data_IF_150012373190
#
_entry.id   IF_150012373190
#
_cell.length_a   1.000
_cell.length_b   1.000
_cell.length_c   1.000
_cell.angle_alpha   90.00
_cell.angle_beta   90.00
_cell.angle_gamma   90.00
#
_symmetry.space_group_name_H-M   'P 1'
#
loop_
_entity.id
_entity.type
_entity.pdbx_description
1 polymer ?
#
# COMPACT_ATOMS: atom_id res chain seq x y z
N UNK A 1 28.72 5.69 4.14
CA UNK A 1 26.82 4.50 4.44
C UNK A 1 26.49 4.76 3.20
N UNK A 2 26.19 4.11 2.17
CA UNK A 2 25.27 3.79 1.66
C UNK A 2 23.60 3.29 2.42
N UNK A 3 23.18 4.82 1.90
CA UNK A 3 21.46 4.59 2.52
C UNK A 3 20.70 2.92 2.04
N UNK A 4 21.04 1.85 2.17
CA UNK A 4 20.01 1.17 1.97
C UNK A 4 18.56 1.66 1.17
N UNK A 5 17.86 1.31 0.41
CA UNK A 5 16.92 1.90 -0.28
C UNK A 5 15.64 1.41 0.48
N UNK A 6 14.89 1.94 1.46
CA UNK A 6 13.73 1.36 1.78
C UNK A 6 12.28 1.18 1.27
N UNK A 7 11.25 0.42 1.31
CA UNK A 7 10.38 0.18 0.87
C UNK A 7 9.37 0.56 1.56
N UNK A 8 8.02 0.56 1.47
CA UNK A 8 6.91 1.28 2.18
C UNK A 8 5.60 0.33 1.50
N UNK A 9 4.60 -0.11 2.33
CA UNK A 9 3.32 -0.68 1.25
C UNK A 9 2.22 -0.34 2.65
N UNK A 10 1.05 -0.14 2.40
CA UNK A 10 0.30 -0.01 3.20
C UNK A 10 -0.38 -1.46 3.92
N UNK A 11 -0.44 -1.81 5.33
CA UNK A 11 -1.30 -2.66 5.67
C UNK A 11 -2.57 -3.22 4.98
N UNK A 12 -2.65 -4.34 4.99
CA UNK A 12 -4.09 -4.77 4.10
C UNK A 12 -5.26 -3.83 5.10
N UNK A 13 -5.36 -3.92 6.65
CA UNK A 13 -6.67 -3.19 6.90
C UNK A 13 -6.53 -1.62 7.38
N UNK A 14 -5.93 -1.03 7.05
CA UNK A 14 -5.76 0.33 7.38
C UNK A 14 -6.27 0.83 6.35
N UNK A 15 -6.77 2.02 6.00
CA UNK A 15 -7.48 3.32 5.34
C UNK A 15 -6.48 4.40 5.55
N UNK A 16 -5.73 4.86 4.37
CA UNK A 16 -5.19 6.04 4.00
C UNK A 16 -4.83 6.48 2.25
N UNK A 17 -4.37 7.20 2.06
CA UNK A 17 -4.14 7.66 1.40
C UNK A 17 -3.22 7.01 0.23
N UNK A 18 -2.64 6.01 0.65
CA UNK A 18 -1.54 5.18 -0.39
C UNK A 18 -2.59 3.63 -1.11
N UNK A 19 -1.86 3.72 -2.33
CA UNK A 19 -3.10 2.47 -3.02
C UNK A 19 -2.00 1.71 -2.15
N UNK A 20 -3.12 0.62 -1.98
CA UNK A 20 -3.17 -0.97 -1.52
C UNK A 20 -2.87 -1.89 -2.15
N UNK A 21 -1.48 -2.74 -2.37
CA UNK A 21 -0.64 -3.08 -3.19
C UNK A 21 0.84 -2.64 -3.48
N UNK A 22 0.90 -1.66 -3.03
CA UNK A 22 1.73 -0.70 -3.94
C UNK A 22 3.21 -0.11 -3.22
N UNK A 23 4.50 -0.75 -3.66
CA UNK A 23 5.69 -0.11 -2.79
C UNK A 23 5.75 1.05 -3.25
N UNK A 24 6.42 1.80 -2.11
CA UNK A 24 6.60 3.07 -2.42
C UNK A 24 7.89 3.46 -1.39
N UNK A 25 9.10 4.27 -2.53
CA UNK A 25 10.40 4.39 -1.94
C UNK A 25 10.06 5.03 -0.47
N UNK A 26 11.13 5.22 0.82
CA UNK A 26 11.13 6.13 2.07
C UNK A 26 12.02 6.76 1.87
N UNK A 27 11.73 8.19 2.04
CA UNK A 27 12.48 9.08 1.67
C UNK A 27 13.08 9.46 3.19
N UNK A 28 12.44 9.47 4.32
CA UNK A 28 12.29 9.68 5.84
C UNK A 28 11.74 8.59 6.15
N UNK A 29 12.34 8.50 7.60
CA UNK A 29 11.76 6.89 8.40
C UNK A 29 11.91 7.04 9.87
N UNK A 30 10.88 7.68 10.40
CA UNK A 30 11.02 8.34 11.99
C UNK A 30 10.11 7.42 12.85
N UNK A 31 10.29 7.24 14.29
CA UNK A 31 9.44 6.73 15.15
C UNK A 31 8.08 6.95 14.82
N UNK A 32 7.27 7.82 14.71
CA UNK A 32 6.34 7.94 14.68
C UNK A 32 5.31 8.35 13.12
N UNK A 33 5.76 8.63 11.91
CA UNK A 33 5.65 8.49 11.22
C UNK A 33 6.63 8.15 10.01
N UNK A 34 6.45 8.28 8.58
CA UNK A 34 7.50 8.31 7.04
C UNK A 34 6.75 8.89 6.47
N UNK A 35 8.07 9.14 5.83
CA UNK A 35 7.38 10.07 4.36
C UNK A 35 8.26 9.19 3.12
N UNK A 36 7.14 9.27 2.57
CA UNK A 36 7.13 8.36 1.13
C UNK A 36 7.19 9.07 -0.09
N UNK A 37 7.53 8.69 -1.13
CA UNK A 37 7.80 9.02 -2.42
C UNK A 37 6.73 9.01 -3.54
N UNK A 38 5.27 9.22 -3.29
CA UNK A 38 4.25 8.73 -4.21
C UNK A 38 3.77 9.69 -5.19
N UNK A 39 4.07 9.69 -6.75
CA UNK A 39 3.64 9.87 -7.96
C UNK A 39 4.81 11.49 -7.50
N UNK A 40 5.82 11.02 -7.36
CA UNK A 40 7.29 12.01 -7.46
C UNK A 40 7.01 13.20 -6.11
N UNK A 41 6.11 13.13 -5.16
CA UNK A 41 5.76 13.86 -4.00
C UNK A 41 5.89 13.34 -3.15
N UNK A 42 6.59 13.78 -1.79
CA UNK A 42 6.71 13.28 -0.73
C UNK A 42 4.99 13.44 0.26
N UNK A 43 5.00 12.49 0.85
CA UNK A 43 3.88 12.15 0.88
C UNK A 43 3.48 11.61 2.82
N UNK A 44 3.54 12.26 3.96
CA UNK A 44 3.82 12.04 4.94
C UNK A 44 2.50 10.93 5.91
N UNK A 45 2.98 9.79 6.66
CA UNK A 45 1.80 9.21 6.53
C UNK A 45 2.06 8.19 8.24
N UNK A 46 1.59 7.70 9.19
CA UNK A 46 1.38 7.14 10.12
C UNK A 46 2.57 6.45 10.10
N UNK A 47 3.32 5.97 11.19
CA UNK A 47 4.36 4.93 10.79
C UNK A 47 3.52 3.69 11.08
N UNK A 48 2.82 3.58 11.93
CA UNK A 48 1.98 2.02 12.21
C UNK A 48 1.29 1.49 10.94
N UNK A 49 1.16 2.83 9.92
CA UNK A 49 -0.34 2.15 9.30
C UNK A 49 0.91 1.59 7.59
N UNK A 50 1.69 1.46 7.98
CA UNK A 50 2.96 0.97 6.47
C UNK A 50 3.87 -0.60 6.71
N UNK A 51 4.22 -1.33 6.39
CA UNK A 51 5.19 -1.88 6.20
C UNK A 51 6.32 -1.46 5.69
N UNK A 52 7.76 -1.71 6.22
CA UNK A 52 8.45 -1.18 5.34
C UNK A 52 9.77 -2.25 5.70
N UNK A 53 10.48 -2.89 4.58
CA UNK A 53 10.67 -3.49 3.69
C UNK A 53 12.52 -2.85 3.52
N UNK A 54 13.60 -3.73 3.58
CA UNK A 54 15.16 -2.94 2.61
C UNK A 54 15.30 -3.25 1.34
N UNK A 55 14.23 -4.02 1.03
CA UNK A 55 14.33 -4.15 -0.46
C UNK A 55 13.10 -4.19 -1.26
N UNK A 56 13.22 -3.54 -2.56
CA UNK A 56 11.89 -3.00 -3.48
C UNK A 56 11.52 -5.12 -3.80
N UNK A 57 10.00 -5.06 -3.20
CA UNK A 57 9.48 -6.18 -4.15
C UNK A 57 9.37 -6.16 -5.37
N UNK A 58 9.52 -7.13 -6.26
CA UNK A 58 9.33 -7.67 -7.90
C UNK A 58 8.18 -8.07 -7.97
N UNK A 59 7.38 -8.86 -7.12
CA UNK A 59 6.13 -9.55 -7.54
C UNK A 59 4.79 -8.59 -7.85
N UNK A 60 3.90 -8.62 -8.08
CA UNK A 60 2.55 -8.29 -8.70
C UNK A 60 2.32 -8.54 -6.95
N UNK A 61 1.74 -7.70 -6.48
CA UNK A 61 0.53 -7.53 -5.02
C UNK A 61 -0.93 -8.04 -5.88
N UNK A 62 -1.25 -9.29 -4.91
CA UNK A 62 -2.37 -9.29 -5.29
C UNK A 62 -3.41 -8.86 -3.88
N UNK A 63 -4.61 -8.12 -3.94
CA UNK A 63 -4.97 -7.12 -3.25
C UNK A 63 -6.68 -7.63 -3.86
N UNK A 64 -7.12 -7.89 -2.64
CA UNK A 64 -8.31 -8.63 -2.19
C UNK A 64 -9.18 -7.26 -2.50
N UNK A 65 -10.58 -7.06 -3.37
CA UNK A 65 -11.84 -6.45 -3.21
C UNK A 65 -12.03 -6.39 -2.24
N UNK A 66 -12.16 -4.85 -1.42
CA UNK A 66 -12.85 -4.50 0.03
C UNK A 66 -14.11 -3.86 -0.35
N UNK A 67 -15.17 -4.40 0.31
CA UNK A 67 -16.44 -3.76 -0.23
C UNK A 67 -16.85 -2.29 0.26
N UNK A 68 -15.76 -1.73 0.79
CA UNK A 68 -16.09 -0.24 1.18
C UNK A 68 -14.64 0.58 0.84
N UNK A 69 -14.25 0.20 -0.02
CA UNK A 69 -13.24 0.97 -1.24
C UNK A 69 -13.32 1.34 -2.36
N UNK A 70 -12.63 2.43 -3.00
CA UNK A 70 -12.25 3.12 -4.12
C UNK A 70 -12.56 1.29 -4.96
N UNK A 71 -13.44 0.65 -5.78
CA UNK A 71 -13.12 -0.40 -6.54
C UNK A 71 -12.73 -0.43 -7.85
N UNK A 72 -11.80 -1.20 -8.41
CA UNK A 72 -12.15 -1.30 -9.78
C UNK A 72 -13.23 -1.70 -10.35
N UNK A 73 -12.94 -1.70 -11.91
CA UNK A 73 -14.22 -2.46 -12.46
C UNK A 73 -14.75 -4.06 -11.61
N UNK A 74 -15.86 -3.90 -11.99
CA UNK A 74 -16.67 -5.72 -11.59
C UNK A 74 -16.10 -6.86 -12.29
N UNK A 75 -15.73 -6.68 -13.25
CA UNK A 75 -15.13 -7.55 -14.82
C UNK A 75 -13.68 -8.21 -13.65
N UNK A 76 -12.93 -7.21 -13.07
CA UNK A 76 -11.74 -7.72 -12.79
C UNK A 76 -12.02 -9.05 -11.40
N UNK A 77 -13.16 -9.49 -11.15
CA UNK A 77 -13.17 -10.19 -10.05
C UNK A 77 -12.84 -9.93 -8.60
N UNK A 78 -12.70 -10.59 -7.88
CA UNK A 78 -12.38 -10.65 -6.20
C UNK A 78 -11.17 -9.96 -6.04
N UNK A 79 -10.47 -9.88 -6.81
CA UNK A 79 -9.00 -9.48 -6.85
C UNK A 79 -8.73 -8.85 -7.48
N UNK A 80 -7.20 -8.27 -7.58
CA UNK A 80 -6.60 -7.25 -8.81
C UNK A 80 -4.94 -7.47 -8.17
N UNK A 81 -4.30 -7.29 -9.27
CA UNK A 81 -2.89 -7.17 -9.16
C UNK A 81 -2.27 -5.68 -8.89
N UNK A 82 -1.77 -5.28 -8.32
CA UNK A 82 -0.68 -3.89 -8.33
C UNK A 82 0.93 -4.04 -9.14
N UNK A 83 1.16 -3.66 -10.10
CA UNK A 83 2.07 -3.72 -10.69
C UNK A 83 3.44 -3.01 -9.89
N UNK A 84 4.67 -4.24 -9.37
CA UNK A 84 5.54 -3.43 -8.63
C UNK A 84 6.36 -2.49 -9.38
N UNK A 85 6.50 -1.85 -10.56
CA UNK A 85 7.20 -0.48 -11.22
C UNK A 85 6.85 0.41 -11.05
N UNK A 86 5.17 0.30 -12.16
CA UNK A 86 4.29 1.59 -12.08
C UNK A 86 3.35 1.83 -11.09
N UNK A 87 3.03 1.09 -10.30
CA UNK A 87 1.88 1.10 -9.45
C UNK A 87 0.62 0.95 -9.63
N UNK A 88 0.67 0.69 -11.20
CA UNK A 88 -0.71 0.33 -12.46
C UNK A 88 -1.66 -0.66 -11.31
N UNK A 89 -3.11 -0.86 -11.80
CA UNK A 89 -3.70 -1.88 -11.12
C UNK A 89 -4.20 -2.71 -12.59
N UNK A 90 -4.73 -3.96 -12.44
CA UNK A 90 -4.87 -4.55 -13.45
C UNK A 90 -5.37 -5.75 -12.99
N UNK A 91 -6.55 -6.52 -13.84
CA UNK A 91 -6.60 -7.93 -13.78
C UNK A 91 -6.19 -9.03 -13.25
N UNK A 92 -6.06 -9.84 -12.73
CA UNK A 92 -5.45 -11.07 -12.17
C UNK A 92 -5.60 -11.98 -13.62
N UNK A 93 -4.78 -12.65 -13.96
CA UNK A 93 -4.57 -13.80 -14.94
C UNK A 93 -5.27 -14.95 -14.19
N UNK A 94 -6.31 -15.92 -14.15
CA UNK A 94 -6.78 -17.43 -13.82
C UNK A 94 -5.42 -18.10 -13.82
N UNK A 95 -5.01 -18.51 -12.80
CA UNK A 95 -3.69 -19.17 -12.59
C UNK A 95 -2.38 -19.52 -12.83
N UNK A 96 -1.95 -18.04 -13.71
CA UNK A 96 -0.72 -17.61 -14.05
C UNK A 96 0.73 -17.62 -12.83
N UNK A 97 1.40 -18.04 -13.45
CA UNK A 97 3.11 -17.72 -12.54
C UNK A 97 2.56 -16.30 -12.94
N UNK A 98 3.31 -15.46 -13.98
CA UNK A 98 3.53 -14.14 -14.62
C UNK A 98 2.31 -13.26 -14.35
N UNK A 99 2.93 -11.66 -15.46
CA UNK A 99 1.76 -11.24 -16.29
C UNK A 99 2.84 -9.89 -16.32
N UNK A 100 2.13 -9.23 -17.78
CA UNK A 100 2.62 -8.22 -18.14
C UNK A 100 2.00 -6.89 -17.36
N UNK A 101 2.86 -6.15 -17.51
CA UNK A 101 2.22 -5.10 -16.81
C UNK A 101 1.44 -4.19 -18.01
N UNK A 102 0.31 -4.00 -18.36
CA UNK A 102 -0.50 -3.23 -19.59
C UNK A 102 -0.06 -1.77 -19.50
N UNK A 103 0.16 -0.93 -18.77
CA UNK A 103 1.69 0.49 -18.69
C UNK A 103 2.25 0.42 -19.10
N UNK A 104 3.22 -0.61 -18.22
CA UNK A 104 4.95 -0.60 -18.31
C UNK A 104 5.67 -1.68 -19.07
N UNK A 105 4.53 -2.30 -19.19
CA UNK A 105 5.63 -3.41 -20.00
C UNK A 105 6.07 -4.58 -19.31
N UNK A 106 6.25 -4.16 -18.08
CA UNK A 106 7.44 -5.41 -16.67
C UNK A 106 6.61 -6.34 -16.92
N UNK A 107 7.29 -7.64 -17.08
CA UNK A 107 6.84 -8.99 -16.82
C UNK A 107 7.45 -9.40 -15.37
N UNK A 108 6.99 -9.80 -14.61
CA UNK A 108 7.01 -9.94 -13.22
C UNK A 108 5.87 -11.07 -12.65
N UNK A 109 6.71 -12.31 -11.77
CA UNK A 109 5.55 -13.09 -10.87
C UNK A 109 4.78 -12.53 -9.92
N UNK A 110 3.96 -13.16 -10.08
CA UNK A 110 2.40 -13.07 -9.34
C UNK A 110 2.33 -13.53 -7.84
N UNK A 111 2.66 -12.68 -6.83
CA UNK A 111 2.74 -12.63 -5.44
C UNK A 111 1.39 -13.55 -4.64
N UNK A 112 0.79 -14.00 -5.37
CA UNK A 112 -0.08 -15.24 -5.19
C UNK A 112 -0.36 -15.55 -3.62
N UNK A 113 0.17 -15.35 -2.86
CA UNK A 113 0.76 -15.95 -1.49
C UNK A 113 1.66 -14.03 -1.56
N UNK A 114 0.77 -13.55 -0.30
CA UNK A 114 1.85 -12.56 0.66
C UNK A 114 2.16 -12.87 1.75
N UNK A 115 2.09 -14.27 1.95
CA UNK A 115 3.03 -15.01 2.87
C UNK A 115 4.18 -14.46 3.11
N UNK A 116 5.33 -14.20 2.48
CA UNK A 116 6.92 -13.65 2.69
C UNK A 116 6.31 -12.25 3.02
N UNK A 117 5.52 -11.27 2.71
CA UNK A 117 5.49 -9.98 3.61
C UNK A 117 4.70 -9.95 4.51
N UNK A 118 3.89 -10.77 4.96
CA UNK A 118 2.83 -10.73 6.08
C UNK A 118 3.75 -11.14 7.46
N UNK A 119 4.79 -11.69 7.61
CA UNK A 119 5.47 -11.51 8.75
C UNK A 119 5.67 -10.30 9.36
N UNK A 120 5.70 -9.54 8.16
CA UNK A 120 6.15 -7.85 9.00
C UNK A 120 4.91 -7.50 9.07
N UNK A 121 3.86 -7.40 9.07
CA UNK A 121 2.81 -7.09 9.19
C UNK A 121 2.21 -7.72 10.60
N UNK A 122 2.63 -8.59 11.17
CA UNK A 122 1.99 -9.39 12.39
C UNK A 122 2.87 -8.55 13.18
N UNK A 123 4.12 -8.39 12.82
CA UNK A 123 5.23 -8.56 13.82
C UNK A 123 5.37 -6.52 14.39
N UNK A 124 4.49 -5.87 13.41
CA UNK A 124 4.39 -4.43 13.71
C UNK A 124 2.81 -3.81 14.12
N UNK A 125 1.17 -4.87 14.33
CA UNK A 125 0.73 -4.93 14.69
C UNK A 125 0.78 -4.57 16.40
N UNK A 126 1.19 -3.45 16.54
CA UNK A 126 0.86 -3.34 17.79
C UNK A 126 -0.61 -2.17 18.33
N UNK A 127 -0.85 -2.33 20.02
CA UNK A 127 -1.76 -1.65 20.17
C UNK A 127 -1.99 -0.03 20.12
N UNK A 128 -0.67 0.48 20.12
CA UNK A 128 -0.41 1.73 20.25
C UNK A 128 -0.60 2.18 18.15
N UNK A 129 -0.43 1.55 16.69
CA UNK A 129 -0.66 1.59 16.02
C UNK A 129 -2.05 1.53 15.73
N UNK A 130 -2.80 1.08 16.77
CA UNK A 130 -4.75 0.81 16.51
C UNK A 130 -5.23 2.41 17.11
N UNK A 131 -4.19 2.87 17.82
CA UNK A 131 -5.02 4.07 18.62
C UNK A 131 -4.52 5.28 17.76
N UNK A 132 -3.34 5.48 17.26
CA UNK A 132 -3.09 6.07 15.90
C UNK A 132 -4.11 6.10 14.87
N UNK A 133 -4.67 4.75 14.38
CA UNK A 133 -5.13 4.92 13.08
C UNK A 133 -6.71 5.78 13.62
N UNK A 134 -7.06 5.26 14.59
CA UNK A 134 -8.43 5.92 15.48
C UNK A 134 -8.04 7.23 15.83
N UNK A 135 -7.17 8.38 16.31
CA UNK A 135 -6.54 9.23 16.27
C UNK A 135 -6.68 10.15 14.53
N UNK A 136 -5.68 9.41 13.76
CA UNK A 136 -5.74 9.52 12.48
C UNK A 136 -7.54 9.85 11.87
N UNK A 137 -7.86 8.90 12.03
CA UNK A 137 -9.81 8.99 11.11
C UNK A 137 -10.39 9.83 11.87
N UNK A 138 -10.19 10.16 13.22
CA UNK A 138 -11.13 11.06 14.04
C UNK A 138 -10.59 12.70 13.90
N UNK A 139 -9.47 13.10 13.33
CA UNK A 139 -8.87 13.96 12.63
C UNK A 139 -8.87 14.51 11.37
N UNK A 140 -9.22 13.03 10.40
CA UNK A 140 -9.56 13.32 9.28
C UNK A 140 -11.28 14.01 9.12
N UNK A 141 -11.67 13.15 9.92
CA UNK A 141 -13.62 13.55 10.24
C UNK A 141 -13.44 15.36 10.36
N UNK A 142 -12.77 15.30 11.21
CA UNK A 142 -13.20 16.51 11.64
C UNK A 142 -12.55 17.84 10.55
N UNK A 143 -11.40 17.70 9.56
CA UNK A 143 -11.12 18.36 8.77
C UNK A 143 -11.74 18.58 7.53
N UNK A 144 -12.83 17.35 7.68
CA UNK A 144 -13.93 17.30 6.53
C UNK A 144 -15.27 17.76 6.76
N UNK A 145 -15.26 17.96 7.64
CA UNK A 145 -16.57 18.32 8.63
C UNK A 145 -16.61 20.29 8.49
N UNK A 146 -15.49 20.57 8.84
CA UNK A 146 -15.08 22.13 9.01
C UNK A 146 -15.70 22.94 7.52
N UNK A 147 -15.68 22.28 6.58
CA UNK A 147 -15.46 22.39 5.09
C UNK A 147 -16.97 22.82 4.65
N UNK A 148 -17.80 22.03 5.34
CA UNK A 148 -19.68 22.74 4.75
C UNK A 148 -20.59 23.81 5.18
N UNK A 149 -19.55 24.80 5.86
CA UNK A 149 -20.69 26.19 6.86
C UNK A 149 -19.90 27.33 5.88
N UNK A 150 -20.20 27.85 4.65
CA UNK A 150 -20.12 29.05 4.57
C UNK A 150 -20.65 29.30 3.05
#
# INVERSE_FOLDING_TARGET
>A
MTHLEQWARVRARTNCQLRRGAWYRVVELAPVDVVLEVNRQPLRVPRPFVQVVPIRPRLWSVVPRLRNAAAPPESWGPRYGVCPRCTSRAPLPERSISMRCPTCDMVSVIGWSDAHWRVFEILSATPAGRLIAKAHGAAKRLRLGGAGER
#
